data_IF_528573059587
#
_entry.id   IF_528573059587
#
_cell.length_a   1.000
_cell.length_b   1.000
_cell.length_c   1.000
_cell.angle_alpha   90.00
_cell.angle_beta   90.00
_cell.angle_gamma   90.00
#
_symmetry.space_group_name_H-M   'P 1'
#
loop_
_entity.id
_entity.type
_entity.pdbx_description
1 polymer ?
#
# COMPACT_ATOMS: atom_id res chain seq x y z
N UNK A 1 -15.03 45.25 10.30
CA UNK A 1 -13.89 45.14 10.38
C UNK A 1 -14.45 43.13 11.24
N UNK A 2 -15.13 43.14 11.84
CA UNK A 2 -15.75 42.18 11.83
C UNK A 2 -16.21 40.88 10.64
N UNK A 3 -16.95 41.54 9.99
CA UNK A 3 -17.49 40.75 8.55
C UNK A 3 -16.37 40.45 7.44
N UNK A 4 -15.47 40.66 7.33
CA UNK A 4 -13.98 40.99 6.89
C UNK A 4 -13.38 39.80 7.24
N UNK A 5 -13.12 39.58 8.75
CA UNK A 5 -12.38 38.59 9.30
C UNK A 5 -13.21 36.89 9.54
N UNK A 6 -14.41 37.05 8.93
CA UNK A 6 -15.88 35.95 8.77
C UNK A 6 -15.37 35.39 7.34
N UNK A 7 -15.26 36.39 6.21
CA UNK A 7 -15.17 35.95 4.96
C UNK A 7 -13.79 35.72 5.28
N UNK A 8 -12.69 36.18 5.55
CA UNK A 8 -11.47 35.42 5.42
C UNK A 8 -11.33 33.81 6.25
N UNK A 9 -11.70 33.99 7.35
CA UNK A 9 -12.32 32.20 7.94
C UNK A 9 -12.87 31.44 7.00
N UNK A 10 -13.89 31.94 6.29
CA UNK A 10 -14.58 30.60 5.83
C UNK A 10 -14.40 30.65 4.13
N UNK A 11 -13.39 31.83 3.87
CA UNK A 11 -12.35 31.15 2.71
C UNK A 11 -11.09 30.25 2.84
N UNK A 12 -10.53 30.71 3.91
CA UNK A 12 -9.70 29.65 5.07
C UNK A 12 -9.86 28.19 4.74
N UNK A 13 -10.68 28.25 5.11
CA UNK A 13 -11.69 26.84 5.50
C UNK A 13 -12.26 26.10 4.73
N UNK A 14 -12.18 26.86 3.12
CA UNK A 14 -12.92 25.98 2.22
C UNK A 14 -11.00 26.09 1.45
N UNK A 15 -10.30 26.90 1.20
CA UNK A 15 -9.21 26.55 0.82
C UNK A 15 -8.74 24.89 1.42
N UNK A 16 -8.53 25.04 2.69
CA UNK A 16 -8.35 23.95 3.76
C UNK A 16 -8.67 22.79 3.11
N UNK A 17 -10.07 22.66 3.39
CA UNK A 17 -11.18 21.80 2.47
C UNK A 17 -10.70 20.92 1.36
N UNK A 18 -10.32 21.99 0.25
CA UNK A 18 -10.18 22.25 -1.11
C UNK A 18 -8.81 21.14 -1.24
N UNK A 19 -7.68 21.50 -0.28
CA UNK A 19 -6.37 20.82 -0.17
C UNK A 19 -6.49 19.74 0.64
N UNK A 20 -7.16 19.73 1.87
CA UNK A 20 -7.15 17.96 2.15
C UNK A 20 -7.60 17.44 1.30
N UNK A 21 -8.99 17.27 0.18
CA UNK A 21 -9.62 16.62 -0.85
C UNK A 21 -8.50 16.28 -1.48
N UNK A 22 -7.89 17.30 -2.06
CA UNK A 22 -6.77 17.18 -3.52
C UNK A 22 -5.63 15.86 -2.57
N UNK A 23 -5.24 16.02 -1.74
CA UNK A 23 -4.40 15.46 -1.32
C UNK A 23 -4.69 13.86 -0.70
N UNK A 24 -6.17 13.93 -0.18
CA UNK A 24 -6.39 12.46 -0.24
C UNK A 24 -6.91 11.48 -1.54
N UNK A 25 -6.50 12.11 -2.07
CA UNK A 25 -6.58 11.05 -3.70
C UNK A 25 -5.19 10.19 -3.80
N UNK A 26 -4.10 10.57 -3.62
CA UNK A 26 -2.96 9.75 -4.06
C UNK A 26 -2.27 9.15 -3.77
N UNK A 27 -2.96 7.88 -3.03
CA UNK A 27 -2.23 7.09 -2.49
C UNK A 27 -2.56 5.74 -3.76
N UNK A 28 -1.02 5.83 -3.83
CA UNK A 28 -0.97 4.48 -4.97
C UNK A 28 -1.52 3.16 -4.72
N UNK A 29 -2.61 2.69 -4.58
CA UNK A 29 -3.11 1.45 -4.54
C UNK A 29 -1.79 0.14 -5.10
N UNK A 30 -1.61 -0.73 -4.19
CA UNK A 30 -0.78 -2.15 -4.93
C UNK A 30 -1.59 -2.82 -6.34
N UNK A 31 -0.99 -3.17 -7.31
CA UNK A 31 -1.44 -3.60 -8.09
C UNK A 31 -0.61 -4.69 -8.47
N UNK A 32 -0.39 -6.34 -8.44
CA UNK A 32 -0.42 -7.07 -9.29
C UNK A 32 0.16 -7.08 -10.52
N UNK A 33 1.16 -7.66 -11.20
CA UNK A 33 0.96 -8.19 -12.57
C UNK A 33 0.83 -9.45 -13.11
N UNK A 34 0.12 -10.01 -14.03
CA UNK A 34 -0.75 -11.20 -14.32
C UNK A 34 0.60 -12.05 -15.18
N UNK A 35 0.95 -13.02 -14.49
CA UNK A 35 2.00 -14.23 -14.88
C UNK A 35 2.85 -13.89 -14.12
N UNK A 36 3.40 -12.77 -13.25
CA UNK A 36 4.30 -12.89 -12.31
C UNK A 36 4.36 -13.63 -11.11
N UNK A 37 5.21 -14.42 -10.57
CA UNK A 37 4.97 -15.15 -9.21
C UNK A 37 5.06 -14.35 -7.76
N UNK A 38 4.30 -14.14 -6.93
CA UNK A 38 4.18 -13.52 -5.89
C UNK A 38 4.42 -14.16 -4.34
N UNK A 39 4.51 -13.37 -3.46
CA UNK A 39 4.51 -14.37 -2.04
C UNK A 39 4.64 -12.79 -1.38
N UNK A 40 3.24 -13.35 -0.48
CA UNK A 40 2.71 -12.65 0.44
C UNK A 40 3.69 -13.05 2.14
N UNK A 41 3.88 -11.91 2.88
CA UNK A 41 4.81 -12.26 3.80
C UNK A 41 5.97 -13.07 4.37
N UNK A 42 6.63 -13.66 3.38
CA UNK A 42 7.29 -14.64 2.91
C UNK A 42 6.90 -16.24 3.34
N UNK A 43 5.67 -16.31 3.25
CA UNK A 43 4.62 -17.36 3.67
C UNK A 43 4.10 -18.06 2.50
N UNK A 44 2.36 -17.34 1.96
CA UNK A 44 1.77 -17.84 1.35
C UNK A 44 2.02 -17.49 -0.06
N UNK A 45 1.72 -18.46 -0.64
CA UNK A 45 2.80 -18.16 -2.76
C UNK A 45 1.02 -17.36 -2.97
N UNK A 46 1.18 -17.01 -4.02
CA UNK A 46 0.38 -16.09 -4.48
C UNK A 46 0.68 -15.37 -5.67
N UNK A 47 -0.86 -15.68 -6.84
CA UNK A 47 -1.22 -15.39 -8.08
C UNK A 47 -1.46 -14.12 -8.35
N UNK A 48 -1.38 -13.13 -9.44
CA UNK A 48 -2.04 -11.97 -9.84
C UNK A 48 -2.87 -12.54 -10.76
N UNK A 49 -4.12 -12.47 -10.54
CA UNK A 49 -5.66 -12.45 -11.20
C UNK A 49 -6.20 -11.33 -12.49
N UNK A 50 -6.92 -11.37 -13.32
CA UNK A 50 -7.27 -10.21 -14.04
C UNK A 50 -7.76 -8.95 -13.50
N UNK A 51 -7.45 -7.86 -13.62
CA UNK A 51 -7.59 -6.70 -13.11
C UNK A 51 -6.46 -6.05 -11.62
N UNK A 52 -5.66 -6.93 -11.92
CA UNK A 52 -4.49 -6.49 -10.84
C UNK A 52 -4.58 -6.85 -9.25
N UNK A 53 -5.75 -7.95 -9.37
CA UNK A 53 -5.97 -8.58 -8.10
C UNK A 53 -5.38 -9.91 -7.39
N UNK A 54 -4.60 -9.70 -6.54
CA UNK A 54 -3.73 -11.10 -5.66
C UNK A 54 -4.01 -12.14 -5.09
N UNK A 55 -4.07 -13.21 -5.53
CA UNK A 55 -4.76 -14.10 -5.40
C UNK A 55 -3.89 -15.32 -4.34
N UNK A 56 -3.71 -15.40 -3.27
CA UNK A 56 -2.93 -15.81 -2.13
C UNK A 56 -3.32 -17.42 -2.27
N UNK A 57 -2.65 -18.22 -1.84
CA UNK A 57 -2.80 -19.73 -0.49
C UNK A 57 -3.20 -19.34 0.86
N UNK A 58 -4.16 -19.44 1.83
CA UNK A 58 -4.62 -19.36 2.87
C UNK A 58 -3.35 -20.52 3.96
N UNK A 59 -2.03 -20.55 3.83
CA UNK A 59 -1.63 -21.60 5.02
C UNK A 59 -1.11 -21.14 5.95
N UNK A 60 -1.11 -21.52 7.12
CA UNK A 60 -1.01 -20.88 8.96
C UNK A 60 0.53 -20.90 8.54
N UNK A 61 0.91 -19.32 8.69
CA UNK A 61 2.10 -18.61 8.93
C UNK A 61 2.59 -18.17 10.47
N UNK A 62 3.48 -18.98 10.62
CA UNK A 62 4.07 -18.56 11.77
C UNK A 62 5.54 -18.29 11.97
N UNK A 63 6.21 -17.76 13.18
CA UNK A 63 7.37 -17.34 13.07
C UNK A 63 7.58 -15.68 13.13
N UNK A 64 9.02 -15.38 13.15
CA UNK A 64 9.89 -13.94 13.52
C UNK A 64 9.86 -12.96 12.05
N UNK A 65 9.59 -14.20 11.35
CA UNK A 65 9.69 -13.53 10.09
C UNK A 65 8.47 -13.04 9.23
N UNK A 66 7.42 -13.57 9.62
CA UNK A 66 6.46 -13.79 8.95
C UNK A 66 5.60 -12.06 10.10
N UNK A 67 5.88 -12.52 11.58
CA UNK A 67 5.90 -11.41 12.33
C UNK A 67 5.96 -9.55 11.53
N UNK A 68 7.26 -10.02 11.19
CA UNK A 68 8.35 -9.09 10.58
C UNK A 68 8.08 -8.15 9.47
N UNK A 69 7.39 -9.06 8.64
CA UNK A 69 6.24 -8.76 7.22
C UNK A 69 5.48 -7.74 7.13
N UNK A 70 5.12 -7.69 8.73
CA UNK A 70 3.97 -6.38 8.87
C UNK A 70 4.82 -4.93 9.71
N UNK A 71 6.13 -5.00 10.23
CA UNK A 71 7.18 -3.79 10.23
C UNK A 71 7.45 -2.82 9.08
N UNK A 72 6.52 -3.03 8.19
CA UNK A 72 6.85 -2.50 7.10
C UNK A 72 6.21 -0.61 6.80
N UNK A 73 6.95 0.21 6.34
CA UNK A 73 5.71 1.34 5.90
C UNK A 73 5.12 1.43 5.03
N UNK A 74 4.16 1.78 5.24
CA UNK A 74 3.13 1.40 3.94
C UNK A 74 3.41 2.19 2.62
N UNK A 75 3.33 1.56 1.66
CA UNK A 75 3.43 2.29 0.67
C UNK A 75 4.79 2.19 -0.17
N UNK A 76 5.87 1.81 0.70
CA UNK A 76 7.11 1.49 0.32
C UNK A 76 7.42 0.67 -0.41
N UNK A 77 8.14 0.23 -1.49
CA UNK A 77 9.09 -0.35 -2.35
C UNK A 77 10.65 -0.86 -1.79
N UNK A 78 10.83 -1.84 -1.82
CA UNK A 78 12.29 -2.45 -1.37
C UNK A 78 12.29 -3.31 -2.34
N UNK A 79 13.88 -4.10 -2.20
CA UNK A 79 14.47 -5.02 -3.17
C UNK A 79 14.93 -5.68 -2.12
N UNK A 80 14.64 -6.85 -2.61
CA UNK A 80 15.43 -8.44 -1.66
C UNK A 80 15.63 -8.91 -2.84
N UNK A 81 17.29 -9.05 -2.89
CA UNK A 81 17.55 -9.58 -3.80
C UNK A 81 17.11 -9.41 -4.91
N UNK A 82 16.58 -10.08 -6.16
CA UNK A 82 16.35 -9.77 -7.79
C UNK A 82 14.68 -9.53 -7.63
N UNK A 83 13.98 -9.61 -6.56
CA UNK A 83 12.79 -9.36 -5.85
C UNK A 83 12.22 -8.12 -5.20
N UNK A 84 11.27 -7.46 -5.79
CA UNK A 84 10.94 -5.98 -5.57
C UNK A 84 9.67 -6.56 -4.60
N UNK A 85 9.49 -5.44 -3.79
CA UNK A 85 8.61 -6.26 -2.47
C UNK A 85 8.04 -4.99 -1.74
N UNK A 86 6.56 -4.62 -1.75
CA UNK A 86 5.83 -3.64 -1.56
C UNK A 86 5.26 -3.97 -0.09
N UNK A 87 5.15 -2.65 0.36
CA UNK A 87 4.37 -2.67 1.61
C UNK A 87 3.29 -2.22 1.58
N UNK A 88 1.89 -2.96 1.64
CA UNK A 88 0.54 -3.05 1.19
C UNK A 88 -0.54 -2.92 2.95
N UNK A 89 -0.94 -1.94 3.07
CA UNK A 89 -1.99 -1.13 3.94
C UNK A 89 -2.70 -2.71 4.81
N UNK A 90 -2.58 -2.96 5.73
CA UNK A 90 -3.49 -4.53 6.29
C UNK A 90 -3.11 -5.91 5.79
N UNK A 91 -1.88 -5.79 4.76
CA UNK A 91 -1.50 -7.05 4.23
C UNK A 91 0.01 -7.25 4.77
N UNK A 92 0.92 -6.35 4.73
CA UNK A 92 2.04 -6.16 5.28
C UNK A 92 3.27 -6.48 4.00
N UNK A 93 4.33 -7.01 3.77
CA UNK A 93 4.95 -7.15 2.87
C UNK A 93 4.38 -8.36 1.50
N UNK A 94 4.11 -8.12 0.14
CA UNK A 94 4.09 -8.93 -1.00
C UNK A 94 5.25 -8.23 -1.88
N UNK A 95 6.01 -9.40 -1.98
CA UNK A 95 6.70 -9.74 -3.10
C UNK A 95 6.90 -10.53 -4.06
N UNK A 96 7.62 -9.91 -5.41
CA UNK A 96 7.81 -10.73 -6.41
C UNK A 96 8.27 -12.18 -6.14
N UNK A 97 7.87 -13.11 -6.75
CA UNK A 97 9.01 -14.64 -6.20
C UNK A 97 10.22 -14.83 -7.26
N UNK A 98 10.66 -14.63 -8.29
CA UNK A 98 11.32 -15.00 -8.86
C UNK A 98 12.38 -15.89 -8.14
N UNK A 99 12.97 -17.09 -9.07
CA UNK A 99 14.36 -16.94 -8.52
C UNK A 99 15.77 -16.47 -8.81
N UNK A 100 16.27 -15.97 -8.20
CA UNK A 100 17.44 -15.65 -7.82
C UNK A 100 18.01 -16.70 -7.17
#
# INVERSE_FOLDING_TARGET
FEDLKKLVKMKHQIVIFLVCALVATSVAEFKCEKGTPYKENNCNSCNCLDGGLLACTEIACLGDEYQRSFNCVEGTVTQNNCNTCTCVEGQGTICTNHKC
#
